data_IF_260699818665
#
_entry.id   IF_260699818665
#
_cell.length_a   1.000
_cell.length_b   1.000
_cell.length_c   1.000
_cell.angle_alpha   90.00
_cell.angle_beta   90.00
_cell.angle_gamma   90.00
#
_symmetry.space_group_name_H-M   'P 1'
#
loop_
_entity.id
_entity.type
_entity.pdbx_description
1 polymer ?
#
# COMPACT_ATOMS: atom_id res chain seq x y z
N UNK A 1 -6.62 -47.52 -76.49
CA UNK A 1 -6.88 -46.12 -76.67
C UNK A 1 -7.59 -45.37 -75.61
N UNK A 2 -7.29 -44.08 -74.99
CA UNK A 2 -8.14 -42.94 -74.18
C UNK A 2 -9.48 -43.18 -73.76
N UNK A 3 -9.82 -42.84 -72.72
CA UNK A 3 -9.84 -41.68 -71.53
C UNK A 3 -9.96 -41.44 -70.26
N UNK A 4 -9.37 -40.80 -69.54
CA UNK A 4 -9.01 -40.70 -68.43
C UNK A 4 -10.43 -39.85 -68.30
N UNK A 5 -11.38 -39.79 -67.40
CA UNK A 5 -12.40 -38.79 -66.64
C UNK A 5 -12.32 -39.02 -65.11
N UNK A 6 -11.68 -37.83 -64.75
CA UNK A 6 -11.61 -37.16 -63.50
C UNK A 6 -12.49 -36.15 -63.10
N UNK A 7 -13.95 -36.64 -62.31
CA UNK A 7 -14.63 -35.90 -62.09
C UNK A 7 -13.56 -34.32 -60.99
N UNK A 8 -14.37 -33.22 -61.27
CA UNK A 8 -13.31 -31.79 -61.20
C UNK A 8 -14.55 -31.41 -59.57
N UNK A 9 -13.72 -31.38 -58.93
CA UNK A 9 -13.53 -30.75 -57.43
C UNK A 9 -13.72 -29.22 -57.80
N UNK A 10 -15.32 -28.32 -57.61
CA UNK A 10 -15.45 -27.09 -57.59
C UNK A 10 -15.11 -26.62 -55.97
N UNK A 11 -13.93 -26.41 -55.79
CA UNK A 11 -13.48 -26.03 -54.81
C UNK A 11 -13.97 -24.49 -54.71
N UNK A 12 -15.35 -24.66 -53.68
CA UNK A 12 -15.91 -22.78 -53.92
C UNK A 12 -15.14 -22.03 -52.62
N UNK A 13 -13.85 -21.63 -52.93
CA UNK A 13 -13.22 -20.43 -51.86
C UNK A 13 -14.00 -19.71 -51.57
N UNK A 14 -14.66 -19.62 -49.90
CA UNK A 14 -15.17 -18.58 -49.55
C UNK A 14 -14.26 -17.29 -49.05
N UNK A 15 -13.88 -16.59 -49.80
CA UNK A 15 -12.80 -15.62 -49.05
C UNK A 15 -13.39 -14.84 -48.30
N UNK A 16 -13.03 -15.03 -46.79
CA UNK A 16 -13.02 -14.36 -45.60
C UNK A 16 -12.36 -13.07 -45.84
N UNK A 17 -13.35 -11.92 -46.63
CA UNK A 17 -13.15 -10.53 -45.94
C UNK A 17 -13.43 -10.34 -44.36
N UNK A 18 -12.52 -10.74 -43.38
CA UNK A 18 -12.41 -9.88 -42.59
C UNK A 18 -11.32 -8.96 -42.37
N UNK A 19 -12.68 -8.39 -42.32
CA UNK A 19 -11.98 -6.40 -42.75
C UNK A 19 -11.80 -6.18 -41.13
N UNK A 20 -10.53 -6.04 -40.86
CA UNK A 20 -10.00 -5.54 -39.09
C UNK A 20 -10.63 -4.10 -39.58
N UNK A 21 -11.64 -4.06 -38.63
CA UNK A 21 -11.93 -2.65 -38.52
C UNK A 21 -10.93 -2.35 -37.16
N UNK A 22 -9.95 -1.74 -37.19
CA UNK A 22 -8.96 -1.42 -36.51
C UNK A 22 -9.87 0.14 -35.99
N UNK A 23 -10.27 0.11 -34.64
CA UNK A 23 -11.28 1.01 -33.78
C UNK A 23 -10.36 1.42 -33.77
N UNK A 24 -9.97 3.47 -33.88
CA UNK A 24 -9.33 4.17 -34.06
C UNK A 24 -8.65 4.08 -31.98
N UNK A 25 -7.95 3.87 -31.83
CA UNK A 25 -7.62 3.88 -30.49
C UNK A 25 -8.71 5.21 -30.43
N UNK A 26 -9.45 5.52 -28.96
CA UNK A 26 -9.55 6.52 -28.60
C UNK A 26 -9.09 7.13 -27.72
N UNK A 27 -7.59 7.62 -27.53
CA UNK A 27 -6.59 8.02 -26.95
C UNK A 27 -6.41 9.88 -26.74
N UNK A 28 -7.07 10.48 -27.36
CA UNK A 28 -7.71 12.15 -27.14
C UNK A 28 -8.53 11.98 -25.87
N UNK A 29 -8.26 12.93 -25.02
CA UNK A 29 -8.93 13.37 -23.97
C UNK A 29 -10.35 13.46 -24.09
N UNK A 30 -11.14 12.80 -23.31
CA UNK A 30 -12.50 13.31 -23.65
C UNK A 30 -13.37 14.58 -23.19
N UNK A 31 -14.14 15.34 -24.45
CA UNK A 31 -14.81 16.28 -24.19
C UNK A 31 -13.68 17.65 -23.84
N UNK A 32 -12.59 17.50 -24.88
CA UNK A 32 -11.14 18.44 -24.62
C UNK A 32 -11.29 19.59 -24.87
N UNK A 33 -12.59 20.35 -25.35
CA UNK A 33 -12.85 21.94 -25.28
C UNK A 33 -14.04 22.14 -24.04
N UNK A 34 -14.51 21.30 -23.89
CA UNK A 34 -15.22 21.65 -22.67
C UNK A 34 -14.73 21.99 -21.15
N UNK A 35 -13.73 22.16 -21.06
CA UNK A 35 -12.34 22.33 -19.88
C UNK A 35 -11.93 21.12 -19.25
N UNK A 36 -11.30 20.87 -18.43
CA UNK A 36 -10.98 20.16 -17.55
C UNK A 36 -11.84 18.44 -17.70
N UNK A 37 -11.01 17.59 -17.98
CA UNK A 37 -11.76 16.39 -17.84
C UNK A 37 -12.24 15.93 -16.28
N UNK A 38 -13.18 16.03 -15.74
CA UNK A 38 -13.12 15.44 -14.23
C UNK A 38 -13.38 14.08 -14.20
N UNK A 39 -12.19 13.48 -13.08
CA UNK A 39 -11.86 12.58 -13.22
C UNK A 39 -11.97 11.98 -11.38
N UNK A 40 -13.34 11.43 -10.95
CA UNK A 40 -13.88 11.33 -9.71
C UNK A 40 -12.74 9.96 -9.28
N UNK A 41 -12.74 10.30 -8.16
CA UNK A 41 -11.41 9.07 -7.18
C UNK A 41 -11.91 8.90 -6.04
N UNK A 42 -12.27 7.40 -5.69
CA UNK A 42 -11.91 6.62 -4.86
C UNK A 42 -11.19 5.69 -3.85
N UNK A 43 -10.91 6.42 -2.67
CA UNK A 43 -9.65 5.55 -2.11
C UNK A 43 -9.81 5.07 -0.59
N UNK A 44 -9.66 3.41 -0.83
CA UNK A 44 -9.56 2.58 0.33
C UNK A 44 -8.25 2.03 0.37
N UNK A 45 -7.72 2.70 1.69
CA UNK A 45 -6.64 1.53 2.80
C UNK A 45 -6.57 0.57 3.32
N UNK A 46 -6.22 -0.30 2.55
CA UNK A 46 -6.87 -1.85 2.91
C UNK A 46 -5.89 -2.26 3.96
N UNK A 47 -4.79 -2.01 4.04
CA UNK A 47 -3.96 -1.99 5.40
C UNK A 47 -2.47 -1.19 4.85
N UNK A 48 -1.44 -1.20 6.14
CA UNK A 48 -0.34 -0.19 6.18
C UNK A 48 0.10 -1.53 7.34
N UNK A 49 1.64 -2.31 6.75
CA UNK A 49 2.08 -3.50 7.09
C UNK A 49 3.12 -2.75 8.35
N UNK A 50 4.19 -1.83 7.27
CA UNK A 50 5.43 -1.47 7.80
C UNK A 50 5.81 0.04 7.83
N UNK A 51 6.54 0.22 9.05
CA UNK A 51 7.14 2.04 8.75
C UNK A 51 8.65 1.81 9.01
N UNK A 52 10.08 2.10 7.90
CA UNK A 52 10.65 1.83 8.03
C UNK A 52 12.03 3.54 7.88
N UNK A 53 11.63 3.87 9.47
CA UNK A 53 12.45 5.10 10.27
C UNK A 53 13.67 5.47 9.81
N UNK A 54 14.51 4.33 9.03
CA UNK A 54 15.77 4.88 8.44
C UNK A 54 15.79 4.87 6.68
N UNK A 55 15.04 4.30 5.93
CA UNK A 55 14.65 4.77 4.82
C UNK A 55 13.57 5.47 4.33
N UNK A 56 13.05 6.17 5.90
CA UNK A 56 12.02 7.09 5.26
C UNK A 56 10.70 6.32 4.31
N UNK A 57 10.28 5.42 4.48
CA UNK A 57 9.13 5.06 3.50
C UNK A 57 8.13 4.24 4.31
N UNK A 58 7.55 3.70 4.38
CA UNK A 58 6.40 2.66 4.58
C UNK A 58 5.64 2.10 3.33
N UNK A 59 4.92 0.92 3.82
CA UNK A 59 4.30 -0.13 3.03
C UNK A 59 2.66 -0.29 3.60
N UNK A 60 2.45 -0.07 2.53
CA UNK A 60 0.54 -0.29 2.44
C UNK A 60 -0.03 -0.57 1.22
N UNK A 61 -0.96 -1.18 1.38
CA UNK A 61 -2.19 -1.97 0.80
C UNK A 61 -3.01 -0.81 0.09
N UNK A 62 -3.29 -0.38 -1.12
CA UNK A 62 -4.25 0.76 -1.46
C UNK A 62 -5.31 0.08 -2.52
N UNK A 63 -6.40 0.13 -2.24
CA UNK A 63 -7.92 0.09 -2.80
C UNK A 63 -8.23 1.52 -3.96
N UNK A 64 -7.57 1.44 -5.11
CA UNK A 64 -8.57 3.09 -5.44
C UNK A 64 -9.46 2.28 -6.83
N UNK A 65 -10.59 3.28 -7.32
CA UNK A 65 -11.41 3.73 -8.39
C UNK A 65 -11.14 4.97 -8.67
N UNK A 66 -10.57 5.05 -10.26
CA UNK A 66 -10.95 6.13 -11.34
C UNK A 66 -12.12 5.98 -11.58
N UNK A 67 -13.49 7.15 -11.53
CA UNK A 67 -14.08 6.96 -12.90
C UNK A 67 -14.51 8.37 -13.61
N UNK A 68 -14.92 8.29 -14.98
CA UNK A 68 -15.08 9.63 -15.90
C UNK A 68 -15.83 9.15 -16.62
N UNK A 69 -16.08 10.42 -17.46
CA UNK A 69 -17.17 10.24 -18.75
C UNK A 69 -16.56 10.13 -19.81
N UNK A 70 -16.48 9.77 -21.25
CA UNK A 70 -16.63 9.33 -22.02
C UNK A 70 -17.63 9.12 -23.19
N UNK A 71 -18.69 10.10 -23.81
CA UNK A 71 -19.69 10.16 -24.09
C UNK A 71 -19.19 8.91 -25.69
N UNK A 72 -18.00 8.97 -26.19
CA UNK A 72 -17.75 8.07 -26.88
C UNK A 72 -17.35 6.46 -27.32
N UNK A 73 -17.56 5.97 -25.03
CA UNK A 73 -17.79 4.97 -25.32
C UNK A 73 -19.01 4.38 -24.89
N UNK A 74 -20.08 5.19 -24.82
CA UNK A 74 -21.48 4.77 -24.69
C UNK A 74 -21.67 3.55 -25.74
N UNK A 75 -22.71 2.51 -25.07
CA UNK A 75 -23.17 1.73 -26.03
C UNK A 75 -24.64 1.09 -25.62
N UNK A 76 -25.43 0.47 -26.44
CA UNK A 76 -26.77 -0.09 -26.20
C UNK A 76 -26.37 -1.46 -25.83
N UNK A 77 -25.34 -2.32 -25.40
CA UNK A 77 -25.75 -3.23 -24.69
C UNK A 77 -25.66 -3.15 -23.04
N UNK A 78 -26.09 -4.26 -22.12
CA UNK A 78 -27.01 -4.12 -21.00
C UNK A 78 -25.90 -4.32 -19.93
N UNK A 79 -24.64 -4.25 -20.52
CA UNK A 79 -23.51 -4.85 -19.61
C UNK A 79 -22.60 -4.25 -19.91
N UNK A 80 -21.12 -4.30 -18.94
CA UNK A 80 -20.18 -3.89 -18.84
C UNK A 80 -19.13 -4.15 -20.13
N UNK A 81 -19.18 -2.93 -21.42
CA UNK A 81 -17.74 -3.55 -21.88
C UNK A 81 -16.33 -3.26 -21.35
N UNK A 82 -15.03 -4.13 -21.45
CA UNK A 82 -13.99 -4.26 -21.11
C UNK A 82 -12.80 -3.74 -22.61
N UNK A 83 -11.94 -2.79 -22.34
CA UNK A 83 -11.07 -2.23 -22.91
C UNK A 83 -9.65 -2.15 -22.56
N UNK A 84 -8.22 -2.52 -22.90
CA UNK A 84 -7.29 -2.41 -22.81
C UNK A 84 -7.11 -0.72 -22.61
N UNK A 85 -6.14 -0.40 -21.52
CA UNK A 85 -6.16 0.74 -21.34
C UNK A 85 -5.31 1.70 -22.61
N UNK A 86 -4.55 0.57 -23.32
CA UNK A 86 -4.15 1.43 -24.83
C UNK A 86 -5.17 1.59 -26.02
N UNK A 87 -6.50 1.43 -25.77
CA UNK A 87 -7.65 1.72 -26.59
C UNK A 87 -8.29 2.35 -26.18
N UNK A 88 -8.43 3.04 -25.11
CA UNK A 88 -9.15 4.27 -24.52
C UNK A 88 -8.57 5.37 -24.03
N UNK A 89 -8.99 6.66 -23.89
CA UNK A 89 -8.35 7.36 -23.15
C UNK A 89 -7.95 7.39 -21.52
N UNK A 90 -6.92 7.34 -21.10
CA UNK A 90 -6.91 7.18 -19.22
C UNK A 90 -6.26 8.52 -19.28
N UNK A 91 -6.84 8.98 -17.55
CA UNK A 91 -5.89 10.19 -17.00
C UNK A 91 -4.27 9.93 -16.43
N UNK A 92 -4.04 8.49 -17.23
CA UNK A 92 -2.12 8.46 -16.66
C UNK A 92 -1.46 8.47 -15.54
N UNK A 93 -2.47 8.04 -14.34
CA UNK A 93 -2.15 8.21 -12.96
C UNK A 93 -1.37 7.39 -12.83
N UNK A 94 -0.21 8.68 -12.13
CA UNK A 94 1.19 8.27 -11.61
C UNK A 94 1.04 8.08 -9.60
N UNK A 95 2.03 7.56 -9.01
CA UNK A 95 1.86 7.80 -7.80
C UNK A 95 3.55 8.57 -7.57
N UNK A 96 3.10 10.02 -7.21
CA UNK A 96 4.58 10.89 -7.20
C UNK A 96 5.79 10.12 -6.25
N UNK A 97 5.32 9.44 -4.80
CA UNK A 97 5.79 9.07 -3.88
C UNK A 97 6.26 7.43 -4.12
N UNK A 98 5.92 6.76 -5.22
CA UNK A 98 6.13 4.93 -5.03
C UNK A 98 7.67 4.86 -5.06
N UNK A 99 8.09 3.61 -4.24
CA UNK A 99 9.05 2.94 -4.78
C UNK A 99 9.14 2.15 -5.76
N UNK A 100 10.10 1.43 -6.34
CA UNK A 100 9.82 0.53 -7.21
C UNK A 100 9.86 -0.85 -6.75
N UNK A 101 9.21 -1.05 -5.33
CA UNK A 101 8.40 -1.85 -4.68
C UNK A 101 7.29 -2.33 -5.34
N UNK A 102 6.18 -1.24 -5.52
CA UNK A 102 4.67 -1.22 -5.75
C UNK A 102 4.88 -1.92 -6.97
N UNK A 103 3.67 -2.74 -7.11
CA UNK A 103 2.88 -4.03 -7.89
C UNK A 103 1.51 -3.38 -7.99
N UNK A 104 0.67 -3.50 -9.37
CA UNK A 104 -0.36 -3.35 -9.04
C UNK A 104 -1.01 -4.76 -9.30
N UNK A 105 -2.05 -5.02 -8.50
CA UNK A 105 -2.83 -6.32 -8.51
C UNK A 105 -3.69 -6.49 -9.28
N UNK A 106 -4.72 -5.80 -9.82
CA UNK A 106 -5.83 -5.39 -10.40
C UNK A 106 -5.27 -5.08 -11.81
N UNK A 107 -6.13 -6.36 -12.91
CA UNK A 107 -5.74 -6.05 -14.72
C UNK A 107 -5.67 -4.62 -14.68
N UNK A 108 -5.26 -3.82 -15.77
CA UNK A 108 -5.25 -3.00 -16.36
C UNK A 108 -6.25 -2.72 -17.61
N UNK A 109 -7.44 -2.85 -17.26
CA UNK A 109 -8.55 -2.59 -18.07
C UNK A 109 -9.20 -1.88 -17.62
N UNK A 110 -10.06 -0.91 -18.65
CA UNK A 110 -11.28 -0.22 -18.48
C UNK A 110 -12.20 -0.43 -18.59
N UNK A 111 -13.30 -0.83 -17.65
CA UNK A 111 -14.53 -0.66 -17.87
C UNK A 111 -15.49 0.63 -18.05
N UNK A 112 -16.35 0.00 -19.54
CA UNK A 112 -17.40 1.49 -19.44
C UNK A 112 -18.77 0.74 -19.36
N UNK A 113 -19.21 1.25 -18.79
CA UNK A 113 -20.64 1.22 -18.58
C UNK A 113 -21.42 2.02 -19.96
N UNK A 114 -23.05 1.32 -20.24
CA UNK A 114 -23.80 1.47 -21.03
C UNK A 114 -23.86 3.32 -21.43
N UNK A 115 -23.72 3.80 -20.22
CA UNK A 115 -24.21 5.40 -20.41
C UNK A 115 -22.60 6.35 -20.53
N UNK A 116 -21.70 5.15 -21.07
CA UNK A 116 -20.21 5.77 -21.73
C UNK A 116 -19.31 6.78 -19.81
N UNK A 117 -19.85 5.86 -18.49
CA UNK A 117 -19.29 5.63 -17.21
C UNK A 117 -18.03 5.17 -17.72
N UNK A 118 -16.80 5.55 -17.44
CA UNK A 118 -15.29 4.37 -17.79
C UNK A 118 -15.26 4.19 -15.92
N UNK A 119 -14.94 3.28 -15.68
CA UNK A 119 -13.73 2.76 -14.23
C UNK A 119 -12.82 2.18 -15.05
N UNK A 120 -11.81 2.81 -14.12
CA UNK A 120 -10.75 1.81 -13.76
C UNK A 120 -9.93 1.48 -12.66
N UNK A 121 -10.09 0.48 -12.05
CA UNK A 121 -9.60 -0.08 -10.57
C UNK A 121 -8.46 -0.56 -10.55
N UNK A 122 -8.01 -0.01 -9.64
CA UNK A 122 -6.51 -0.72 -9.15
C UNK A 122 -6.17 -0.91 -8.01
N UNK A 123 -5.29 -1.81 -7.48
CA UNK A 123 -4.92 -2.17 -5.97
C UNK A 123 -3.16 -1.94 -6.34
N UNK A 124 -3.03 -1.14 -5.50
CA UNK A 124 -1.49 -1.24 -5.12
C UNK A 124 -0.96 -1.59 -4.22
N UNK A 125 0.13 -2.38 -4.04
CA UNK A 125 0.70 -2.85 -2.77
C UNK A 125 1.73 -2.70 -2.89
N UNK A 126 2.86 -1.90 -1.65
CA UNK A 126 4.27 -1.92 -1.73
C UNK A 126 4.53 -0.82 -0.83
N UNK A 127 5.85 -0.14 -1.37
CA UNK A 127 6.41 0.89 -0.51
C UNK A 127 6.55 2.47 -0.91
N UNK A 128 6.14 3.47 -0.12
CA UNK A 128 5.68 4.74 -0.48
C UNK A 128 7.09 5.51 0.31
N UNK A 129 7.74 6.72 -0.08
CA UNK A 129 8.42 7.65 0.46
C UNK A 129 7.80 8.24 1.05
N UNK A 130 7.92 8.95 2.97
CA UNK A 130 7.42 9.84 3.24
C UNK A 130 8.77 10.18 4.56
N UNK A 131 9.44 11.30 4.35
CA UNK A 131 10.11 12.31 5.15
C UNK A 131 9.31 12.03 6.14
N UNK A 132 10.26 10.92 7.33
CA UNK A 132 9.56 11.17 8.88
C UNK A 132 10.30 12.21 9.94
N UNK A 133 9.44 12.62 10.55
CA UNK A 133 9.87 13.94 11.53
C UNK A 133 9.99 13.44 12.82
N UNK A 134 11.82 12.61 12.76
CA UNK A 134 12.12 11.55 14.31
C UNK A 134 12.56 12.70 15.26
N UNK A 135 12.60 13.93 15.35
CA UNK A 135 13.41 14.45 16.18
C UNK A 135 12.17 14.25 17.55
N UNK A 136 10.97 13.98 17.66
CA UNK A 136 10.14 13.51 18.78
C UNK A 136 9.90 12.14 19.18
N UNK A 137 10.94 10.95 17.85
CA UNK A 137 10.84 10.21 18.40
C UNK A 137 11.07 9.38 19.35
N UNK A 138 10.29 8.14 20.52
CA UNK A 138 9.38 7.43 19.60
C UNK A 138 7.83 8.31 19.91
N UNK A 139 7.89 9.05 20.41
CA UNK A 139 6.71 9.86 20.60
C UNK A 139 5.91 11.31 20.11
N UNK A 140 6.23 11.01 18.49
CA UNK A 140 5.89 12.06 17.99
C UNK A 140 4.44 11.36 16.86
N UNK A 141 3.66 12.36 16.39
CA UNK A 141 2.93 11.92 15.22
C UNK A 141 3.29 12.37 13.78
N UNK A 142 3.06 11.00 12.98
CA UNK A 142 3.28 10.97 11.74
C UNK A 142 2.56 10.96 10.97
N UNK A 143 2.43 11.87 9.80
CA UNK A 143 1.62 11.61 8.65
C UNK A 143 1.93 11.36 7.65
N UNK A 144 1.73 10.03 7.30
CA UNK A 144 1.97 9.04 6.25
C UNK A 144 1.13 10.04 4.89
N UNK A 145 1.73 9.74 3.29
CA UNK A 145 0.98 10.64 2.22
C UNK A 145 1.16 9.41 0.98
N UNK A 146 -0.09 9.67 0.26
CA UNK A 146 0.05 9.07 -0.96
C UNK A 146 -0.01 10.05 -1.86
N UNK A 147 0.78 10.36 -2.78
CA UNK A 147 0.11 11.74 -3.90
C UNK A 147 0.81 10.84 -5.00
N UNK A 148 -0.83 11.00 -5.69
CA UNK A 148 -1.14 10.77 -7.27
C UNK A 148 -1.06 12.17 -8.12
N UNK A 149 -0.59 11.95 -9.02
CA UNK A 149 -0.58 12.63 -10.21
C UNK A 149 -1.10 12.24 -11.41
N UNK A 150 -1.79 13.19 -12.26
CA UNK A 150 -2.25 12.78 -13.86
C UNK A 150 -0.78 13.25 -14.04
N UNK A 151 -0.27 12.35 -14.87
CA UNK A 151 1.08 12.85 -15.58
C UNK A 151 0.31 12.99 -16.93
N UNK A 152 1.56 13.93 -17.50
CA UNK A 152 1.42 14.15 -19.30
C UNK A 152 -0.21 15.40 -19.00
N UNK A 153 -0.93 15.95 -18.39
CA UNK A 153 -1.87 16.76 -18.06
C UNK A 153 -1.18 18.12 -17.61
N UNK A 154 -2.11 19.24 -17.81
CA UNK A 154 -2.55 20.46 -17.01
C UNK A 154 -3.79 20.12 -15.89
N UNK A 155 -3.87 21.06 -14.90
CA UNK A 155 -5.01 21.04 -14.21
C UNK A 155 -6.06 20.98 -14.97
N UNK A 156 -6.11 22.35 -16.24
CA UNK A 156 -7.22 22.52 -16.85
C UNK A 156 -7.93 21.74 -17.53
N UNK A 157 -6.82 20.85 -18.32
CA UNK A 157 -6.85 19.47 -18.38
C UNK A 157 -7.29 18.30 -18.02
N UNK A 158 -7.04 18.04 -16.99
CA UNK A 158 -7.39 16.70 -16.05
C UNK A 158 -7.67 17.41 -14.62
N UNK A 159 -8.82 17.41 -13.92
CA UNK A 159 -8.90 17.64 -12.17
C UNK A 159 -9.40 16.26 -11.93
N UNK A 160 -8.61 15.83 -10.88
CA UNK A 160 -9.24 14.90 -9.63
C UNK A 160 -10.58 15.70 -8.85
N UNK A 161 -11.09 14.83 -8.52
CA UNK A 161 -12.85 15.49 -7.55
C UNK A 161 -12.87 13.89 -7.11
N UNK A 162 -13.30 14.21 -5.68
CA UNK A 162 -14.02 13.05 -4.91
C UNK A 162 -15.08 12.27 -5.35
N UNK A 163 -14.98 10.97 -5.49
CA UNK A 163 -16.00 10.25 -6.29
C UNK A 163 -17.79 10.07 -5.11
N UNK A 164 -18.78 10.89 -6.44
CA UNK A 164 -19.93 11.36 -5.24
C UNK A 164 -20.76 10.17 -5.15
N UNK A 165 -20.27 9.07 -5.57
CA UNK A 165 -21.24 7.44 -4.96
C UNK A 165 -20.43 6.91 -4.30
N UNK A 166 -19.21 7.33 -3.55
CA UNK A 166 -18.71 6.90 -2.56
C UNK A 166 -18.91 7.99 -1.04
N UNK A 167 -18.97 9.00 -1.55
CA UNK A 167 -19.26 10.11 -0.84
C UNK A 167 -21.11 9.58 -0.12
N UNK A 168 -21.68 9.03 -0.97
CA UNK A 168 -23.30 9.09 -0.98
C UNK A 168 -23.37 7.43 0.07
N UNK A 169 -22.39 6.46 -0.32
CA UNK A 169 -22.67 5.36 0.78
C UNK A 169 -21.81 5.94 2.22
N UNK A 170 -21.49 6.55 2.68
CA UNK A 170 -20.77 7.22 3.46
C UNK A 170 -19.63 7.47 3.89
N UNK A 171 -18.53 7.50 2.77
CA UNK A 171 -17.50 7.97 2.82
C UNK A 171 -16.76 9.32 2.80
N UNK A 172 -16.39 9.86 4.04
CA UNK A 172 -15.99 10.88 3.96
C UNK A 172 -14.91 11.36 2.75
N UNK A 173 -15.03 12.23 1.69
CA UNK A 173 -14.06 12.86 0.96
C UNK A 173 -13.72 11.38 -0.14
N UNK A 174 -14.47 10.48 -0.63
CA UNK A 174 -14.33 9.64 -1.36
C UNK A 174 -13.59 8.38 -0.68
N UNK A 175 -13.06 8.68 0.54
CA UNK A 175 -11.70 8.08 1.17
C UNK A 175 -12.04 7.39 2.54
N UNK A 176 -10.99 6.42 2.84
CA UNK A 176 -10.89 6.09 3.65
C UNK A 176 -9.91 4.59 4.30
N UNK A 177 -9.76 4.26 5.23
CA UNK A 177 -9.23 3.07 6.03
C UNK A 177 -9.79 2.30 6.24
N UNK A 178 -8.92 1.10 6.51
CA UNK A 178 -9.78 -0.39 7.40
C UNK A 178 -9.02 -0.10 8.73
N UNK A 179 -10.71 -0.33 9.55
CA UNK A 179 -11.04 -0.21 11.00
C UNK A 179 -9.27 -0.58 11.82
N UNK A 180 -8.72 -1.94 11.15
CA UNK A 180 -7.43 -2.35 11.33
C UNK A 180 -6.82 -2.57 10.83
N UNK A 181 -5.18 -2.09 11.11
CA UNK A 181 -4.60 -2.23 10.60
C UNK A 181 -2.86 -2.84 10.59
N UNK A 182 -2.27 -3.27 10.07
CA UNK A 182 -1.24 -4.22 10.58
C UNK A 182 -0.03 -3.92 11.24
N UNK A 183 -0.03 -2.64 11.40
CA UNK A 183 1.19 -1.79 11.87
C UNK A 183 1.45 -2.20 13.10
N UNK A 184 2.11 -2.66 14.12
CA UNK A 184 2.45 -2.89 15.59
C UNK A 184 2.67 -1.89 15.96
N UNK A 185 1.64 -1.60 17.15
CA UNK A 185 1.56 -0.30 17.89
C UNK A 185 1.48 0.78 17.14
N UNK A 186 0.38 1.09 16.17
CA UNK A 186 0.03 2.30 15.86
C UNK A 186 -1.14 2.07 15.67
N UNK A 187 -1.98 3.56 15.82
CA UNK A 187 -2.96 3.87 15.78
C UNK A 187 -3.41 4.84 14.81
N UNK A 188 -4.09 4.54 14.01
CA UNK A 188 -4.62 5.84 13.47
C UNK A 188 -5.53 7.08 13.58
N UNK A 189 -5.08 7.84 13.59
CA UNK A 189 -6.10 8.90 14.44
C UNK A 189 -6.82 9.43 13.42
N UNK A 190 -6.72 10.17 11.98
CA UNK A 190 -7.24 10.79 11.38
C UNK A 190 -6.92 10.21 10.08
N UNK A 191 -7.68 10.64 8.91
CA UNK A 191 -7.46 10.73 7.10
C UNK A 191 -8.11 11.76 6.47
N UNK A 192 -7.73 12.06 5.58
CA UNK A 192 -8.31 13.08 5.15
C UNK A 192 -7.37 12.90 3.46
N UNK A 193 -8.62 13.50 2.52
CA UNK A 193 -8.31 13.02 0.87
C UNK A 193 -8.22 14.51 0.14
N UNK A 194 -7.09 15.15 -0.18
CA UNK A 194 -7.50 16.59 -0.83
C UNK A 194 -6.82 16.43 -2.22
N UNK A 195 -7.86 16.86 -3.15
CA UNK A 195 -7.79 17.28 -4.20
C UNK A 195 -6.88 18.89 -4.41
N UNK A 196 -5.02 18.62 -4.73
CA UNK A 196 -4.54 19.86 -5.13
C UNK A 196 -4.39 20.13 -6.61
N UNK A 197 -3.69 21.25 -7.00
CA UNK A 197 -3.48 21.62 -8.12
C UNK A 197 -2.38 20.51 -8.44
N UNK A 198 -3.03 19.92 -9.29
CA UNK A 198 -2.21 18.48 -9.97
C UNK A 198 -1.78 17.21 -9.45
N UNK A 199 -2.79 17.27 -7.79
CA UNK A 199 -2.65 16.14 -7.54
C UNK A 199 -3.98 16.01 -6.28
N UNK A 200 -4.04 14.55 -6.40
CA UNK A 200 -5.01 13.91 -5.08
C UNK A 200 -3.76 13.64 -4.03
N UNK A 201 -3.37 13.93 -2.41
CA UNK A 201 -2.80 13.73 -1.48
C UNK A 201 -3.68 12.83 -0.84
N UNK A 202 -3.84 12.03 -0.58
CA UNK A 202 -4.42 10.90 0.63
C UNK A 202 -3.17 11.15 1.69
N UNK A 203 -3.80 11.61 3.38
CA UNK A 203 -2.54 11.91 3.90
C UNK A 203 -3.51 10.94 4.95
N UNK A 204 -2.92 9.94 5.80
CA UNK A 204 -3.32 8.92 6.81
C UNK A 204 -2.15 9.86 8.04
N UNK A 205 -2.57 10.48 9.47
CA UNK A 205 -1.94 10.61 10.89
C UNK A 205 -2.22 9.46 11.68
N UNK A 206 -1.30 8.93 11.66
CA UNK A 206 -0.58 7.97 13.16
C UNK A 206 -0.14 8.15 13.90
N UNK A 207 -0.24 8.22 15.11
CA UNK A 207 0.15 7.85 16.58
C UNK A 207 0.89 5.91 17.13
N UNK A 208 2.25 6.46 17.62
CA UNK A 208 2.89 5.20 17.96
C UNK A 208 2.20 4.80 19.64
N UNK A 209 1.80 3.92 19.37
CA UNK A 209 0.67 3.09 20.78
C UNK A 209 1.86 2.43 22.30
N UNK A 210 3.27 2.48 21.75
CA UNK A 210 3.99 1.76 22.99
C UNK A 210 4.08 2.65 24.30
N UNK A 211 3.38 3.31 24.74
CA UNK A 211 2.95 4.20 25.44
C UNK A 211 1.39 4.95 26.29
N UNK A 212 0.85 3.75 26.21
CA UNK A 212 -0.87 4.00 27.50
C UNK A 212 -0.38 2.97 28.21
N UNK A 213 0.37 1.73 28.23
CA UNK A 213 0.81 0.63 29.21
C UNK A 213 1.76 0.86 29.82
N UNK A 214 2.62 1.46 29.07
CA UNK A 214 4.41 1.67 29.80
C UNK A 214 4.49 2.82 30.58
N UNK A 215 2.97 4.15 30.02
CA UNK A 215 3.20 5.28 30.64
C UNK A 215 3.32 5.70 32.23
N UNK A 216 2.07 4.23 32.72
CA UNK A 216 2.00 4.22 33.72
C UNK A 216 3.37 3.82 34.96
N UNK A 217 3.76 2.52 34.32
CA UNK A 217 4.70 2.00 34.81
C UNK A 217 6.17 2.94 34.56
N UNK A 218 6.90 3.50 33.92
CA UNK A 218 7.61 4.45 33.70
C UNK A 218 7.65 5.48 34.67
N UNK A 219 5.75 6.07 34.89
CA UNK A 219 5.97 7.67 35.60
C UNK A 219 6.34 6.84 37.12
N UNK A 220 5.99 5.15 37.56
CA UNK A 220 6.07 4.79 38.70
C UNK A 220 7.48 4.45 39.11
N UNK A 221 8.57 4.11 38.04
CA UNK A 221 9.73 3.96 38.27
C UNK A 221 10.58 5.43 37.92
N UNK A 222 10.28 6.36 36.91
CA UNK A 222 10.98 7.60 37.35
C UNK A 222 10.59 8.62 38.18
N UNK A 223 9.65 8.52 39.04
CA UNK A 223 9.60 9.00 39.90
C UNK A 223 10.23 8.86 41.28
N UNK A 224 10.99 7.25 41.17
CA UNK A 224 11.95 6.61 41.71
C UNK A 224 13.23 7.36 42.14
N UNK A 225 13.55 8.13 41.10
CA UNK A 225 15.07 8.33 40.81
C UNK A 225 15.18 10.08 40.43
N UNK A 226 15.64 10.83 40.82
CA UNK A 226 15.90 11.85 40.59
C UNK A 226 16.91 12.22 40.17
N UNK A 227 17.17 13.25 39.36
CA UNK A 227 18.76 13.70 38.25
C UNK A 227 19.10 13.00 37.15
N UNK A 228 18.45 13.60 35.66
CA UNK A 228 18.30 13.83 34.59
C UNK A 228 19.89 13.80 34.13
N UNK A 229 20.84 12.72 33.97
CA UNK A 229 22.10 12.52 33.25
C UNK A 229 22.24 12.09 32.12
N UNK A 230 22.62 12.76 31.21
CA UNK A 230 22.45 12.55 29.16
C UNK A 230 23.12 11.09 29.50
N UNK A 231 22.48 9.56 29.73
CA UNK A 231 22.81 8.35 29.47
C UNK A 231 22.97 7.51 28.10
N UNK A 232 24.36 7.42 27.88
CA UNK A 232 24.16 6.32 26.66
C UNK A 232 24.39 4.94 26.97
N UNK A 233 22.90 4.49 26.06
CA UNK A 233 23.00 2.92 26.24
C UNK A 233 24.08 2.52 24.99
N UNK A 234 24.48 1.05 25.17
CA UNK A 234 24.52 0.12 24.05
C UNK A 234 23.62 -1.03 23.94
N UNK A 235 22.92 -0.89 22.88
CA UNK A 235 22.25 -2.39 22.55
C UNK A 235 23.23 -3.05 21.96
N UNK A 236 22.95 -4.58 22.36
CA UNK A 236 23.31 -6.09 21.88
C UNK A 236 22.41 -6.95 21.88
N UNK A 237 23.09 -7.67 20.65
CA UNK A 237 21.73 -9.01 20.21
C UNK A 237 22.71 -10.36 20.88
N UNK A 238 21.24 -11.15 21.32
CA UNK A 238 21.47 -12.37 22.14
C UNK A 238 20.33 -13.25 21.04
N UNK A 239 20.17 -14.34 21.35
CA UNK A 239 20.05 -15.90 21.03
C UNK A 239 19.33 -16.32 22.16
N UNK A 240 17.93 -16.41 22.75
CA UNK A 240 18.12 -17.80 23.87
C UNK A 240 17.42 -18.55 22.84
N UNK A 241 17.62 -19.66 23.61
CA UNK A 241 17.03 -21.16 23.15
C UNK A 241 16.68 -21.78 24.16
N UNK A 242 15.35 -22.81 24.02
CA UNK A 242 14.29 -23.24 24.70
C UNK A 242 14.02 -24.80 24.27
N UNK A 243 13.97 -25.59 24.90
CA UNK A 243 12.64 -26.86 24.56
C UNK A 243 11.60 -27.09 24.90
N UNK A 244 11.44 -25.56 25.49
CA UNK A 244 9.48 -25.97 25.79
C UNK A 244 8.95 -24.55 25.37
N UNK A 245 9.47 -23.29 24.82
CA UNK A 245 8.92 -22.08 24.19
C UNK A 245 9.59 -21.28 24.23
N UNK A 246 9.42 -20.08 23.59
CA UNK A 246 10.08 -19.29 23.27
C UNK A 246 10.04 -18.42 24.28
N UNK A 247 8.92 -18.21 24.98
CA UNK A 247 9.14 -17.14 26.29
C UNK A 247 10.09 -17.66 27.51
N UNK A 248 10.32 -18.72 27.17
CA UNK A 248 11.41 -19.78 28.13
C UNK A 248 12.63 -19.38 27.71
N UNK A 249 12.85 -19.57 26.32
CA UNK A 249 14.16 -19.06 26.11
C UNK A 249 14.57 -17.01 25.76
N UNK A 250 13.48 -16.82 25.63
CA UNK A 250 13.21 -15.27 26.00
C UNK A 250 14.11 -14.95 27.16
N UNK A 251 13.38 -15.46 28.53
CA UNK A 251 13.68 -15.66 29.75
C UNK A 251 14.80 -15.90 30.15
N UNK A 252 15.89 -17.16 29.57
CA UNK A 252 17.16 -18.13 29.86
C UNK A 252 18.04 -16.63 29.23
N UNK A 253 17.60 -16.13 27.73
CA UNK A 253 18.46 -15.14 27.34
C UNK A 253 18.88 -14.21 28.43
N UNK A 254 17.74 -13.43 28.86
CA UNK A 254 17.99 -12.49 29.72
C UNK A 254 18.54 -12.71 31.12
N UNK A 255 18.10 -13.66 31.63
CA UNK A 255 19.08 -14.13 32.40
C UNK A 255 20.59 -14.23 32.26
N UNK A 256 21.03 -14.74 31.62
CA UNK A 256 22.13 -15.20 31.30
C UNK A 256 22.71 -13.85 30.76
N UNK A 257 22.21 -13.17 30.05
CA UNK A 257 23.08 -11.77 29.40
C UNK A 257 23.12 -11.18 31.34
N UNK A 258 22.17 -11.28 32.29
CA UNK A 258 22.49 -10.32 33.47
C UNK A 258 23.45 -10.72 34.05
N UNK A 259 23.75 -11.53 33.84
CA UNK A 259 25.21 -12.17 34.72
C UNK A 259 26.93 -10.95 33.93
N UNK A 260 26.56 -10.73 32.66
CA UNK A 260 27.93 -10.43 32.13
C UNK A 260 27.45 -8.73 32.02
N UNK A 261 25.80 -8.28 31.70
CA UNK A 261 25.57 -6.54 31.62
C UNK A 261 25.00 -6.29 32.41
N UNK A 262 25.64 -4.97 33.34
CA UNK A 262 24.44 -4.43 34.44
C UNK A 262 23.58 -3.27 33.76
N UNK A 263 22.83 -3.01 34.36
CA UNK A 263 21.59 -1.82 34.19
C UNK A 263 21.37 -2.26 33.09
N UNK A 264 20.73 -3.62 32.89
CA UNK A 264 19.72 -3.96 31.85
C UNK A 264 18.14 -3.59 32.12
N UNK A 265 18.14 -2.93 30.56
CA UNK A 265 16.34 -1.98 31.41
C UNK A 265 15.27 -2.69 30.40
N UNK A 266 15.59 -2.72 29.22
CA UNK A 266 14.98 -3.42 28.13
C UNK A 266 15.55 -4.27 27.31
N UNK A 267 14.10 -4.98 26.68
CA UNK A 267 14.65 -6.55 25.75
C UNK A 267 13.47 -6.66 24.90
N UNK A 268 13.85 -6.35 23.47
CA UNK A 268 12.91 -6.36 22.68
C UNK A 268 12.95 -7.88 21.33
N UNK A 269 12.17 -8.23 21.59
CA UNK A 269 12.23 -9.66 20.32
C UNK A 269 12.08 -9.08 18.94
N UNK A 270 13.20 -9.62 18.59
CA UNK A 270 13.28 -9.16 17.07
C UNK A 270 12.83 -9.97 16.35
N UNK A 271 13.26 -11.08 16.45
CA UNK A 271 12.79 -12.74 15.34
C UNK A 271 12.80 -14.12 16.37
N UNK A 272 11.74 -14.55 16.60
CA UNK A 272 11.25 -16.19 16.89
C UNK A 272 11.68 -17.10 15.49
N UNK A 273 12.39 -18.34 16.15
CA UNK A 273 12.40 -19.21 15.08
C UNK A 273 12.78 -20.36 15.97
N UNK A 274 12.93 -21.65 14.80
CA UNK A 274 12.78 -23.21 15.75
C UNK A 274 14.05 -23.78 15.04
N UNK A 275 14.59 -24.33 15.56
CA UNK A 275 15.64 -25.80 15.31
C UNK A 275 14.78 -26.87 15.01
N UNK A 276 14.63 -27.59 13.96
CA UNK A 276 14.58 -28.88 13.20
C UNK A 276 15.09 -29.53 13.09
N UNK A 277 14.58 -30.95 13.39
CA UNK A 277 15.93 -32.10 13.11
C UNK A 277 14.75 -33.46 12.93
N UNK A 278 15.09 -34.26 11.81
CA UNK A 278 14.13 -35.27 11.45
C UNK A 278 12.65 -35.05 10.88
N UNK A 279 12.06 -33.64 10.99
CA UNK A 279 10.62 -33.03 10.46
C UNK A 279 10.46 -32.81 12.15
N UNK A 280 10.84 -32.75 13.16
CA UNK A 280 10.78 -32.42 14.35
C UNK A 280 11.23 -31.36 15.15
N UNK A 281 10.60 -30.24 15.62
CA UNK A 281 10.84 -29.27 16.48
C UNK A 281 11.80 -29.47 17.97
N UNK A 282 12.99 -29.47 17.87
CA UNK A 282 13.87 -29.57 18.38
C UNK A 282 13.86 -28.16 19.96
N UNK A 283 13.86 -27.23 18.98
CA UNK A 283 14.19 -26.07 20.20
C UNK A 283 13.50 -24.66 19.32
N UNK A 284 13.05 -23.67 20.52
CA UNK A 284 12.04 -22.50 20.49
C UNK A 284 13.76 -21.85 20.20
N UNK A 285 13.62 -20.50 19.65
CA UNK A 285 14.74 -19.49 19.24
C UNK A 285 14.22 -18.45 19.72
N UNK A 286 14.51 -17.56 20.78
CA UNK A 286 14.19 -15.93 20.57
C UNK A 286 15.15 -15.11 20.77
N UNK A 287 15.32 -14.29 19.61
CA UNK A 287 16.73 -13.28 19.04
C UNK A 287 16.19 -12.06 19.99
N UNK A 288 16.89 -11.32 20.77
CA UNK A 288 16.46 -10.57 21.54
C UNK A 288 17.51 -9.25 21.40
N UNK A 289 16.94 -8.08 21.38
CA UNK A 289 17.97 -6.85 21.13
C UNK A 289 17.99 -6.46 22.82
N UNK A 290 19.18 -6.02 23.66
CA UNK A 290 19.36 -5.76 24.82
C UNK A 290 19.91 -4.57 24.87
N UNK A 291 19.24 -3.79 25.23
CA UNK A 291 19.55 -2.48 26.24
C UNK A 291 19.75 -2.09 27.34
N UNK A 292 21.06 -1.98 27.54
CA UNK A 292 21.98 -1.55 28.70
C UNK A 292 22.38 -0.25 28.98
N UNK A 293 22.88 0.26 30.16
CA UNK A 293 23.65 1.69 29.87
C UNK A 293 24.92 1.40 29.77
N UNK A 294 25.46 2.24 29.70
CA UNK A 294 27.23 2.42 29.27
C UNK A 294 27.34 3.15 30.38
N UNK A 295 28.35 2.21 31.25
CA UNK A 295 29.40 2.47 32.41
C UNK A 295 30.61 3.47 31.62
N UNK A 296 30.55 4.52 31.78
CA UNK A 296 31.96 5.76 31.59
C UNK A 296 33.05 5.85 32.61
#
# INVERSE_FOLDING_TARGET
MKRILLPFFVLFAISSVARSAETPALIDRPAAGAGPTQVSVGIWIVDITNTDSAQQNFTADLAIVFRWKDARLAHTGTGVAYYALDQVWTPRVGIANETSSVVRKLPESAEAEPDGTVLYRQRYVGSFTQPLRLQSFPFGRQAFRIQFVAIRYQPNEVAFVADENWIRDGLQQAAGISRSITLPNWTVEKWDAKASIYALTLTCLETDLIRRSNKQIERNIMAKTDKSTDSVYRVTEVIGTSTQSWEDAAKTAVQTAAGTLRDLRIAEVVKMDVKIEDGKVLEFRTRLQLSFKYES
#
